data_IF_404684707415
#
_entry.id   IF_404684707415
#
_cell.length_a   1.000
_cell.length_b   1.000
_cell.length_c   1.000
_cell.angle_alpha   90.00
_cell.angle_beta   90.00
_cell.angle_gamma   90.00
#
_symmetry.space_group_name_H-M   'P 1'
#
loop_
_entity.id
_entity.type
_entity.pdbx_description
1 polymer ?
#
# COMPACT_ATOMS: atom_id res chain seq x y z
N UNK A 1 -63.26 42.58 18.68
CA UNK A 1 -63.13 41.57 18.87
C UNK A 1 -63.11 40.00 17.70
N UNK A 2 -62.73 40.61 16.57
CA UNK A 2 -62.59 39.40 15.55
C UNK A 2 -61.31 38.87 15.69
N UNK A 3 -60.02 39.79 15.82
CA UNK A 3 -58.68 39.66 15.99
C UNK A 3 -58.60 38.84 16.92
N UNK A 4 -58.59 38.60 17.93
CA UNK A 4 -58.42 37.57 19.10
C UNK A 4 -58.98 35.85 18.20
N UNK A 5 -59.54 35.53 17.90
CA UNK A 5 -60.26 34.79 17.11
C UNK A 5 -59.03 34.18 16.29
N UNK A 6 -58.80 35.20 15.38
CA UNK A 6 -57.45 34.65 14.49
C UNK A 6 -56.34 34.37 15.21
N UNK A 7 -56.05 34.91 16.09
CA UNK A 7 -54.63 34.76 16.48
C UNK A 7 -55.15 33.66 17.47
N UNK A 8 -55.81 32.54 18.00
CA UNK A 8 -56.10 31.66 18.59
C UNK A 8 -56.18 30.32 17.66
N UNK A 9 -56.77 30.39 16.34
CA UNK A 9 -56.86 29.52 15.43
C UNK A 9 -55.79 29.58 15.38
N UNK A 10 -54.54 30.84 14.82
CA UNK A 10 -53.07 30.68 14.37
C UNK A 10 -52.64 29.59 15.34
N UNK A 11 -52.26 30.03 16.67
CA UNK A 11 -51.60 28.90 17.55
C UNK A 11 -52.13 27.73 17.85
N UNK A 12 -53.31 27.20 17.46
CA UNK A 12 -53.60 25.97 17.84
C UNK A 12 -53.68 25.02 16.48
N UNK A 13 -53.22 26.04 15.14
CA UNK A 13 -52.60 25.34 14.21
C UNK A 13 -51.13 25.14 14.24
N UNK A 14 -50.54 26.08 14.89
CA UNK A 14 -49.39 25.91 15.22
C UNK A 14 -48.92 24.40 16.31
N UNK A 15 -49.94 24.38 17.02
CA UNK A 15 -49.44 23.54 18.04
C UNK A 15 -49.60 22.05 17.41
N UNK A 16 -50.58 21.75 16.51
CA UNK A 16 -50.97 20.64 15.62
C UNK A 16 -49.66 20.53 14.64
N UNK A 17 -49.04 20.74 14.38
CA UNK A 17 -47.71 20.74 13.72
C UNK A 17 -46.40 20.13 14.01
N UNK A 18 -46.17 20.28 15.31
CA UNK A 18 -45.70 19.96 16.48
C UNK A 18 -45.63 18.73 16.91
N UNK A 19 -46.55 17.71 16.89
CA UNK A 19 -46.63 16.57 16.96
C UNK A 19 -46.58 15.48 16.52
N UNK A 20 -45.32 15.03 15.01
CA UNK A 20 -45.73 14.24 14.47
C UNK A 20 -44.53 14.36 13.02
N UNK A 21 -43.74 14.50 13.71
CA UNK A 21 -41.98 14.48 13.15
C UNK A 21 -41.81 13.46 14.23
N UNK A 22 -42.31 11.68 14.26
CA UNK A 22 -41.80 11.00 13.85
C UNK A 22 -40.30 10.41 13.41
N UNK A 23 -39.33 10.88 13.57
CA UNK A 23 -38.07 10.18 13.08
C UNK A 23 -38.48 8.82 12.82
N UNK A 24 -38.85 8.56 11.19
CA UNK A 24 -39.25 7.30 10.83
C UNK A 24 -37.48 7.11 10.31
N UNK A 25 -36.50 6.78 11.45
CA UNK A 25 -35.31 6.08 11.37
C UNK A 25 -35.98 4.77 10.33
N UNK A 26 -35.61 4.84 9.38
CA UNK A 26 -35.69 3.72 8.25
C UNK A 26 -34.34 2.86 9.09
N UNK A 27 -35.00 2.16 9.76
CA UNK A 27 -34.18 1.05 10.57
C UNK A 27 -33.70 0.17 9.53
N UNK A 28 -32.65 0.33 8.69
CA UNK A 28 -32.29 -0.72 7.43
C UNK A 28 -31.55 -1.73 8.52
N UNK A 29 -32.50 -2.60 9.38
CA UNK A 29 -31.57 -3.48 9.72
C UNK A 29 -31.42 -4.69 8.88
N UNK A 30 -30.36 -3.56 7.81
CA UNK A 30 -29.06 -4.95 6.61
C UNK A 30 -28.15 -5.51 7.91
N UNK A 31 -28.58 -6.77 8.39
CA UNK A 31 -28.34 -7.73 9.05
C UNK A 31 -26.47 -7.91 8.20
N UNK A 32 -25.80 -7.13 9.27
CA UNK A 32 -24.69 -7.00 8.88
C UNK A 32 -23.52 -8.09 8.32
N UNK A 33 -23.60 -8.43 7.07
CA UNK A 33 -23.32 -9.89 6.77
C UNK A 33 -21.36 -9.63 6.58
N UNK A 34 -21.12 -10.58 7.25
CA UNK A 34 -19.32 -10.97 6.89
C UNK A 34 -19.26 -11.27 5.56
N UNK A 35 -18.25 -10.97 4.94
CA UNK A 35 -17.63 -11.80 3.82
C UNK A 35 -16.45 -12.07 4.04
N UNK A 36 -16.36 -13.59 3.36
CA UNK A 36 -15.04 -14.34 2.91
C UNK A 36 -14.83 -13.83 1.88
N UNK A 37 -13.26 -13.26 1.33
CA UNK A 37 -13.11 -13.35 -0.11
C UNK A 37 -11.27 -14.09 -0.01
N UNK A 38 -10.94 -14.95 -0.96
CA UNK A 38 -9.73 -15.56 -1.45
C UNK A 38 -9.35 -14.98 -2.25
N UNK A 39 -7.92 -14.88 -2.51
CA UNK A 39 -7.49 -13.98 -3.59
C UNK A 39 -5.82 -15.12 -3.90
N UNK A 40 -5.57 -15.35 -5.64
CA UNK A 40 -4.45 -15.54 -5.94
C UNK A 40 -3.30 -15.13 -6.04
N UNK A 41 -1.84 -14.70 -5.67
CA UNK A 41 -0.90 -14.08 -5.92
C UNK A 41 0.21 -14.97 -6.48
N UNK A 42 1.13 -14.65 -7.39
CA UNK A 42 2.28 -15.12 -8.00
C UNK A 42 3.07 -14.04 -7.81
N UNK A 43 4.04 -13.38 -6.84
CA UNK A 43 4.86 -12.54 -6.51
C UNK A 43 6.45 -12.99 -7.73
N UNK A 44 6.66 -11.97 -7.38
CA UNK A 44 8.17 -11.78 -8.54
C UNK A 44 9.11 -12.88 -7.82
N UNK A 45 9.12 -13.67 -6.70
CA UNK A 45 9.93 -15.05 -6.28
C UNK A 45 9.39 -16.11 -6.60
N UNK A 46 8.67 -15.98 -7.58
CA UNK A 46 7.40 -17.06 -8.03
C UNK A 46 6.77 -18.08 -7.47
N UNK A 47 7.08 -17.87 -5.87
CA UNK A 47 6.44 -18.68 -5.09
C UNK A 47 4.97 -18.26 -4.87
N UNK A 48 3.99 -18.85 -5.43
CA UNK A 48 2.20 -18.53 -4.98
C UNK A 48 2.28 -18.76 -3.61
N UNK A 49 0.84 -17.86 -3.37
CA UNK A 49 0.68 -18.10 -2.33
C UNK A 49 -1.22 -17.70 -2.24
N UNK A 50 -2.09 -17.73 -1.49
CA UNK A 50 -3.10 -17.70 -0.74
C UNK A 50 -3.15 -16.68 -0.23
N UNK A 51 -4.33 -15.43 -0.58
CA UNK A 51 -4.59 -14.42 0.63
C UNK A 51 -6.05 -14.24 0.68
N UNK A 52 -6.36 -14.49 1.98
CA UNK A 52 -8.03 -15.12 2.62
C UNK A 52 -8.33 -13.42 3.06
N UNK A 53 -9.35 -12.54 3.08
CA UNK A 53 -9.70 -11.63 4.04
C UNK A 53 -11.03 -11.70 4.24
N UNK A 54 -11.09 -11.18 5.28
CA UNK A 54 -12.77 -11.12 5.80
C UNK A 54 -12.54 -10.13 6.23
N UNK A 55 -14.36 -9.44 5.79
CA UNK A 55 -15.03 -7.92 5.69
C UNK A 55 -16.57 -7.97 6.43
N UNK A 56 -16.85 -7.36 7.09
CA UNK A 56 -18.06 -6.68 6.83
C UNK A 56 -18.89 -5.61 6.81
N UNK A 57 -19.79 -6.24 5.87
CA UNK A 57 -20.61 -4.80 5.00
C UNK A 57 -21.49 -4.05 6.52
N UNK A 58 -21.14 -2.82 6.91
CA UNK A 58 -22.02 -1.69 7.92
C UNK A 58 -22.75 -0.59 7.08
N UNK A 59 -23.69 -0.74 6.24
CA UNK A 59 -24.75 -0.22 5.43
C UNK A 59 -23.45 0.46 4.27
N UNK A 60 -22.63 1.26 3.80
CA UNK A 60 -21.96 1.72 3.11
C UNK A 60 -20.52 2.01 3.54
N UNK A 61 -20.04 1.02 4.27
CA UNK A 61 -18.58 1.22 5.23
C UNK A 61 -18.50 -1.15 5.26
N UNK A 62 -17.49 -0.90 5.16
CA UNK A 62 -16.59 -2.27 5.21
C UNK A 62 -15.68 -1.90 6.89
N UNK A 63 -16.10 -3.08 7.59
CA UNK A 63 -15.31 -2.95 8.85
C UNK A 63 -14.48 -4.16 8.58
N UNK A 64 -13.26 -4.18 9.21
CA UNK A 64 -12.38 -5.87 8.62
C UNK A 64 -12.91 -6.95 10.38
N UNK A 65 -13.16 -8.02 10.13
CA UNK A 65 -13.22 -8.68 11.11
C UNK A 65 -12.37 -9.87 11.17
N UNK A 66 -11.70 -9.70 12.47
CA UNK A 66 -10.51 -10.42 12.69
C UNK A 66 -10.27 -11.70 13.52
N UNK A 67 -9.75 -12.15 13.61
CA UNK A 67 -9.15 -13.79 14.31
C UNK A 67 -10.41 -15.01 13.96
N UNK A 68 -10.91 -15.10 12.45
CA UNK A 68 -11.77 -15.94 11.93
C UNK A 68 -10.57 -16.59 11.36
N UNK A 69 -10.84 -18.47 12.44
CA UNK A 69 -10.46 -19.60 11.69
C UNK A 69 -10.54 -19.38 10.31
N UNK A 70 -9.89 -20.21 9.19
CA UNK A 70 -10.47 -20.32 8.12
C UNK A 70 -9.72 -21.55 7.49
N UNK A 71 -10.11 -22.81 7.20
CA UNK A 71 -9.69 -23.35 6.35
C UNK A 71 -9.45 -23.19 5.14
N UNK A 72 -8.76 -23.80 3.81
CA UNK A 72 -8.43 -23.79 2.66
C UNK A 72 -8.39 -25.09 2.14
N UNK A 73 -8.84 -25.45 1.18
CA UNK A 73 -9.08 -26.59 0.25
C UNK A 73 -8.67 -26.12 -0.88
N UNK A 74 -8.83 -27.69 -1.61
CA UNK A 74 -8.17 -27.62 -2.95
C UNK A 74 -9.18 -28.99 -3.81
N UNK A 75 -10.00 -27.84 -5.14
CA UNK A 75 -10.93 -28.48 -5.63
C UNK A 75 -12.60 -28.65 -4.78
N UNK A 76 -12.22 -29.24 -3.74
CA UNK A 76 -13.06 -29.23 -3.04
C UNK A 76 -13.03 -29.66 -1.25
N UNK A 77 -14.08 -29.31 -0.76
CA UNK A 77 -14.08 -29.12 0.85
C UNK A 77 -14.05 -30.44 1.80
N UNK A 78 -12.82 -31.22 1.18
CA UNK A 78 -12.77 -32.50 1.55
C UNK A 78 -11.63 -32.22 2.72
N UNK A 79 -11.50 -33.51 4.05
CA UNK A 79 -10.01 -33.19 4.76
C UNK A 79 -8.77 -33.84 4.01
N UNK A 80 -9.24 -34.72 3.06
CA UNK A 80 -8.21 -34.85 2.74
C UNK A 80 -7.17 -33.97 1.57
N UNK A 81 -8.83 -33.25 0.70
CA UNK A 81 -7.75 -31.99 0.46
C UNK A 81 -7.36 -30.73 1.34
N UNK A 82 -7.26 -30.62 2.40
CA UNK A 82 -6.90 -29.34 3.02
C UNK A 82 -5.62 -28.81 2.59
N UNK A 83 -5.66 -27.85 2.18
CA UNK A 83 -4.10 -27.31 2.03
C UNK A 83 -3.58 -26.95 3.37
N UNK A 84 -4.11 -26.07 4.56
CA UNK A 84 -3.74 -25.99 5.54
C UNK A 84 -4.87 -24.82 6.08
N UNK A 85 -4.68 -24.43 7.52
CA UNK A 85 -5.83 -23.71 8.56
C UNK A 85 -5.00 -22.58 8.74
N UNK A 86 -5.63 -21.31 8.36
CA UNK A 86 -5.10 -20.20 8.99
C UNK A 86 -6.39 -19.39 9.78
N UNK A 87 -5.47 -18.07 10.53
CA UNK A 87 -6.27 -17.18 11.14
C UNK A 87 -6.28 -15.80 10.46
N UNK A 88 -6.79 -15.12 10.17
CA UNK A 88 -7.25 -13.47 9.91
C UNK A 88 -6.62 -12.80 11.13
N UNK A 89 -5.86 -12.32 10.79
CA UNK A 89 -4.79 -10.87 11.36
C UNK A 89 -5.61 -10.14 11.73
N UNK A 90 -4.92 -8.61 12.30
CA UNK A 90 -5.34 -7.63 13.01
C UNK A 90 -6.37 -6.51 12.14
N UNK A 91 -5.48 -7.06 10.63
CA UNK A 91 -5.99 -6.48 9.59
C UNK A 91 -7.21 -7.17 8.98
N UNK A 92 -7.40 -8.07 9.54
CA UNK A 92 -8.92 -9.43 8.54
C UNK A 92 -7.82 -10.25 7.54
N UNK A 93 -6.68 -9.96 7.73
CA UNK A 93 -5.58 -10.73 6.45
C UNK A 93 -5.48 -12.05 6.69
N UNK A 94 -5.53 -13.34 6.44
CA UNK A 94 -4.26 -14.24 6.51
C UNK A 94 -3.80 -15.41 5.16
N UNK A 95 -2.62 -15.06 5.13
CA UNK A 95 -1.77 -15.63 3.78
C UNK A 95 -1.42 -17.71 4.32
N UNK A 96 -1.57 -18.16 2.90
CA UNK A 96 -1.31 -19.33 2.67
C UNK A 96 -0.21 -19.91 2.08
N UNK A 97 0.76 -20.09 1.80
CA UNK A 97 1.79 -20.86 0.61
C UNK A 97 1.35 -22.00 0.38
N UNK A 98 1.58 -22.70 -0.51
CA UNK A 98 1.71 -23.69 -0.87
C UNK A 98 2.49 -25.14 -0.27
N UNK A 99 2.23 -26.04 0.50
CA UNK A 99 3.04 -27.06 1.44
C UNK A 99 3.68 -27.88 0.19
N UNK A 100 4.89 -28.39 0.60
CA UNK A 100 5.65 -28.85 -0.77
C UNK A 100 5.10 -30.30 -1.35
N UNK A 101 3.95 -31.09 -0.66
CA UNK A 101 3.49 -31.78 -1.07
C UNK A 101 2.40 -32.02 -2.23
N UNK A 102 2.12 -30.37 -2.39
CA UNK A 102 1.21 -29.81 -3.82
C UNK A 102 2.15 -29.47 -4.92
N UNK A 103 3.27 -29.44 -4.41
CA UNK A 103 4.12 -29.28 -5.92
C UNK A 103 3.82 -30.06 -7.20
N UNK A 104 3.96 -31.84 -6.91
CA UNK A 104 2.98 -32.38 -8.38
C UNK A 104 2.03 -31.93 -8.59
N UNK A 105 1.04 -31.98 -7.73
CA UNK A 105 -0.13 -31.26 -8.32
C UNK A 105 -0.37 -29.64 -9.43
N UNK A 106 0.81 -28.98 -8.50
CA UNK A 106 0.78 -27.76 -8.99
C UNK A 106 1.65 -27.58 -10.50
N UNK A 107 2.47 -28.82 -11.02
CA UNK A 107 3.57 -28.93 -11.96
C UNK A 107 2.17 -29.92 -13.20
N UNK A 108 1.54 -30.55 -12.68
CA UNK A 108 0.66 -31.56 -13.80
C UNK A 108 -0.44 -30.85 -14.01
N UNK A 109 -0.87 -29.83 -13.47
CA UNK A 109 -2.68 -28.93 -13.43
C UNK A 109 -2.55 -27.59 -13.88
N UNK A 110 -3.42 -27.41 -14.67
CA UNK A 110 -3.44 -26.49 -15.72
C UNK A 110 -4.48 -25.81 -15.00
N UNK A 111 -5.65 -25.90 -14.26
CA UNK A 111 -6.49 -25.24 -13.25
C UNK A 111 -7.06 -25.39 -12.30
N UNK A 112 -6.64 -24.66 -11.18
CA UNK A 112 -6.94 -24.40 -9.86
C UNK A 112 -7.85 -24.14 -9.03
N UNK A 113 -9.07 -24.95 -8.14
CA UNK A 113 -9.43 -24.73 -7.58
C UNK A 113 -9.28 -24.42 -6.20
N UNK A 114 -9.80 -23.45 -5.84
CA UNK A 114 -9.51 -22.87 -4.23
C UNK A 114 -10.68 -22.89 -3.45
N UNK A 115 -10.67 -23.61 -2.14
CA UNK A 115 -12.03 -22.96 -1.54
C UNK A 115 -11.43 -22.47 -0.20
N UNK A 116 -11.97 -21.61 0.18
CA UNK A 116 -12.44 -21.10 2.03
C UNK A 116 -13.19 -21.04 2.62
N UNK A 117 -12.93 -21.95 3.77
CA UNK A 117 -14.06 -22.16 4.53
C UNK A 117 -14.16 -21.87 5.85
N UNK A 118 -14.69 -20.93 6.55
CA UNK A 118 -14.77 -20.36 8.05
C UNK A 118 -15.02 -21.87 9.04
N UNK A 119 -14.12 -21.97 9.96
CA UNK A 119 -13.90 -22.90 10.37
C UNK A 119 -14.99 -22.86 11.82
N UNK A 120 -16.06 -22.24 11.73
CA UNK A 120 -16.92 -22.11 13.32
C UNK A 120 -17.75 -23.32 13.29
N UNK A 121 -18.45 -23.60 14.82
CA UNK A 121 -19.34 -24.52 15.48
C UNK A 121 -20.43 -23.50 15.50
N UNK A 122 -21.47 -23.78 14.69
CA UNK A 122 -22.93 -23.77 15.13
C UNK A 122 -23.70 -22.69 14.16
N UNK A 123 -23.02 -22.31 12.89
CA UNK A 123 -23.65 -21.41 12.03
C UNK A 123 -23.19 -21.99 10.24
N UNK A 124 -24.14 -21.43 9.95
CA UNK A 124 -23.36 -21.36 8.18
C UNK A 124 -22.58 -21.32 8.20
N UNK A 125 -20.83 -21.85 7.51
CA UNK A 125 -19.93 -21.18 7.41
C UNK A 125 -19.72 -20.27 6.15
N UNK A 126 -18.99 -19.53 6.21
CA UNK A 126 -18.41 -18.55 5.30
C UNK A 126 -17.64 -19.29 3.87
N UNK A 127 -17.88 -19.14 2.97
CA UNK A 127 -16.90 -19.46 1.92
C UNK A 127 -16.94 -18.64 1.01
N UNK A 128 -15.94 -19.35 0.64
CA UNK A 128 -15.16 -18.50 -0.76
C UNK A 128 -14.34 -19.16 -1.30
N UNK A 129 -14.95 -19.29 -3.00
CA UNK A 129 -14.11 -19.66 -3.96
C UNK A 129 -13.36 -19.08 -5.27
N UNK A 130 -12.46 -19.67 -5.42
CA UNK A 130 -11.52 -18.99 -6.88
C UNK A 130 -10.61 -20.01 -7.78
N UNK A 131 -11.14 -19.94 -9.08
CA UNK A 131 -10.77 -20.59 -10.16
C UNK A 131 -9.69 -20.46 -10.83
N UNK A 132 -8.08 -20.55 -10.86
CA UNK A 132 -6.98 -20.47 -11.31
C UNK A 132 -7.05 -20.42 -12.52
N UNK A 133 -6.30 -20.66 -13.65
CA UNK A 133 -5.63 -21.24 -14.79
C UNK A 133 -3.84 -20.71 -14.56
N UNK A 134 -3.03 -21.89 -14.89
CA UNK A 134 -2.15 -21.63 -14.76
C UNK A 134 -1.08 -20.50 -15.66
N UNK A 135 -0.14 -19.76 -15.60
CA UNK A 135 0.11 -18.99 -16.26
C UNK A 135 1.43 -18.40 -16.18
N UNK A 136 1.71 -17.92 -16.75
CA UNK A 136 3.34 -17.14 -16.81
C UNK A 136 3.42 -15.63 -17.18
N UNK A 137 3.84 -14.85 -16.69
CA UNK A 137 4.19 -13.06 -16.95
C UNK A 137 5.27 -13.02 -17.15
N UNK A 138 5.67 -12.44 -18.61
CA UNK A 138 7.28 -12.29 -18.33
C UNK A 138 7.10 -10.36 -18.86
N UNK A 139 8.45 -10.01 -18.33
CA UNK A 139 8.81 -8.70 -18.78
C UNK A 139 9.74 -8.48 -19.82
N UNK A 140 9.99 -7.81 -20.84
CA UNK A 140 10.97 -7.48 -21.57
C UNK A 140 11.23 -6.37 -22.24
N UNK A 141 12.52 -5.65 -22.33
CA UNK A 141 12.74 -4.25 -22.70
C UNK A 141 13.38 -4.31 -24.18
N UNK A 142 13.11 -2.93 -25.03
CA UNK A 142 13.47 -2.67 -26.21
C UNK A 142 14.48 -1.45 -25.85
N UNK A 143 15.45 -0.50 -27.03
CA UNK A 143 15.76 0.49 -26.93
C UNK A 143 16.33 0.92 -28.49
N UNK A 144 15.56 1.24 -29.04
CA UNK A 144 16.15 1.30 -30.39
C UNK A 144 15.73 3.11 -30.90
N UNK A 145 16.46 3.72 -31.51
CA UNK A 145 16.72 4.93 -31.85
C UNK A 145 16.27 6.33 -30.59
N UNK A 146 16.77 6.17 -29.61
CA UNK A 146 16.46 6.77 -28.26
C UNK A 146 14.96 6.38 -27.99
N UNK A 147 13.75 6.09 -28.45
CA UNK A 147 12.99 5.26 -28.04
C UNK A 147 13.18 4.05 -27.24
N UNK A 148 12.45 3.83 -25.72
CA UNK A 148 12.48 2.69 -24.87
C UNK A 148 11.46 2.07 -24.83
N UNK A 149 10.91 1.03 -24.95
CA UNK A 149 9.60 -0.03 -25.32
C UNK A 149 9.78 -0.85 -23.76
N UNK A 150 8.75 -1.06 -22.81
CA UNK A 150 8.36 -2.20 -22.26
C UNK A 150 7.66 -3.05 -22.66
N UNK A 151 7.70 -4.15 -22.69
CA UNK A 151 6.74 -5.21 -23.52
C UNK A 151 6.80 -6.20 -22.04
N UNK A 152 5.42 -6.36 -22.06
CA UNK A 152 5.06 -7.53 -21.23
C UNK A 152 4.33 -8.50 -22.06
N UNK A 153 4.10 -10.11 -21.86
CA UNK A 153 4.11 -11.18 -22.47
C UNK A 153 3.35 -11.81 -21.15
N UNK A 154 1.67 -12.60 -21.66
CA UNK A 154 0.74 -13.09 -20.60
C UNK A 154 0.95 -14.51 -21.23
N UNK A 155 1.12 -15.97 -21.23
CA UNK A 155 0.54 -17.13 -21.46
C UNK A 155 -0.04 -17.82 -20.45
N UNK A 156 -0.82 -18.49 -21.05
CA UNK A 156 -1.72 -19.55 -20.10
C UNK A 156 -1.09 -20.83 -20.51
N UNK A 157 -0.94 -21.88 -19.86
CA UNK A 157 -0.71 -23.40 -19.66
C UNK A 157 -2.01 -24.01 -20.72
N UNK A 158 -2.59 -24.58 -21.26
CA UNK A 158 -3.40 -25.29 -22.08
C UNK A 158 -2.86 -26.21 -23.13
N UNK A 159 -3.24 -27.51 -22.15
CA UNK A 159 -2.67 -28.52 -22.67
C UNK A 159 -1.16 -29.32 -22.21
N UNK A 160 -0.65 -28.83 -22.79
CA UNK A 160 1.10 -29.49 -22.56
C UNK A 160 1.79 -28.03 -23.06
N UNK A 161 1.21 -27.08 -23.82
CA UNK A 161 1.90 -26.08 -23.94
C UNK A 161 1.54 -24.32 -24.01
N UNK A 162 2.43 -23.48 -23.72
CA UNK A 162 1.79 -22.13 -23.21
C UNK A 162 1.65 -21.15 -24.24
N UNK A 163 -0.01 -20.98 -24.43
CA UNK A 163 -1.21 -20.23 -25.38
C UNK A 163 -1.10 -18.59 -25.08
N UNK A 164 -0.67 -17.78 -25.86
CA UNK A 164 -1.05 -16.61 -25.62
C UNK A 164 -2.23 -16.27 -25.29
N UNK A 165 -2.36 -15.27 -24.27
CA UNK A 165 -3.98 -14.26 -23.49
C UNK A 165 -4.00 -13.21 -23.88
N UNK A 166 -4.86 -13.01 -24.78
CA UNK A 166 -5.51 -12.01 -25.13
C UNK A 166 -6.56 -11.12 -24.55
N UNK A 167 -6.46 -9.81 -24.66
CA UNK A 167 -7.82 -9.01 -23.91
C UNK A 167 -7.68 -8.85 -22.59
N UNK A 168 -6.49 -8.82 -21.68
CA UNK A 168 -6.37 -8.92 -20.54
C UNK A 168 -5.48 -7.63 -20.06
N UNK A 169 -6.06 -6.70 -19.31
CA UNK A 169 -5.41 -5.20 -18.75
C UNK A 169 -4.20 -5.88 -17.82
N UNK A 170 -2.73 -4.79 -18.23
CA UNK A 170 -1.77 -5.31 -17.40
C UNK A 170 -1.13 -3.90 -17.20
N UNK A 171 -0.29 -3.69 -16.01
CA UNK A 171 -0.43 -2.38 -15.49
C UNK A 171 1.54 -2.55 -15.83
N UNK A 172 2.02 -1.88 -16.35
CA UNK A 172 3.55 -1.77 -16.75
C UNK A 172 3.96 -0.08 -15.86
N UNK A 173 5.04 -0.32 -15.07
CA UNK A 173 5.50 0.82 -14.21
C UNK A 173 6.61 0.57 -13.37
N UNK A 174 7.36 1.65 -12.98
CA UNK A 174 8.08 1.43 -11.99
C UNK A 174 8.23 1.45 -10.73
N UNK A 175 8.94 0.31 -10.21
CA UNK A 175 8.82 0.40 -8.78
C UNK A 175 9.70 1.41 -7.88
N UNK A 176 8.71 2.36 -7.21
CA UNK A 176 9.24 3.21 -6.11
C UNK A 176 8.89 2.79 -4.77
N UNK A 177 9.55 3.66 -3.62
CA UNK A 177 9.39 3.27 -2.33
C UNK A 177 8.17 3.42 -1.96
N UNK A 178 6.98 4.44 -2.41
CA UNK A 178 5.55 4.70 -1.90
C UNK A 178 4.58 4.16 -2.88
N UNK A 179 5.05 3.56 -3.85
CA UNK A 179 4.17 2.96 -5.05
C UNK A 179 4.75 2.80 -6.56
N UNK A 180 4.12 2.27 -7.19
CA UNK A 180 4.61 1.80 -8.23
C UNK A 180 4.26 3.41 -8.95
N UNK A 181 5.07 3.86 -10.68
CA UNK A 181 4.80 4.45 -11.44
C UNK A 181 4.11 4.29 -12.60
N UNK A 182 3.51 4.35 -13.14
CA UNK A 182 2.93 3.96 -14.71
C UNK A 182 4.23 4.38 -15.56
N UNK A 183 4.91 3.36 -16.62
CA UNK A 183 5.81 4.01 -17.29
C UNK A 183 5.49 4.92 -19.24
N UNK A 184 4.14 5.09 -19.10
CA UNK A 184 3.45 5.94 -20.08
C UNK A 184 2.59 6.77 -19.21
N UNK A 185 1.46 7.21 -20.38
CA UNK A 185 0.73 8.00 -19.71
C UNK A 185 -0.74 7.43 -19.57
N UNK A 186 -0.94 5.76 -19.95
CA UNK A 186 -2.24 5.14 -19.01
C UNK A 186 -1.96 4.19 -18.39
N UNK A 187 -2.62 4.01 -17.36
CA UNK A 187 -2.36 3.47 -15.68
C UNK A 187 -1.83 1.71 -16.17
N UNK A 188 -3.52 1.35 -17.23
CA UNK A 188 -3.05 -0.02 -17.97
C UNK A 188 -3.20 -0.19 -19.45
N UNK A 189 -2.27 -1.09 -19.78
CA UNK A 189 -2.19 -1.93 -21.54
C UNK A 189 -3.21 -3.06 -21.42
N UNK A 190 -3.62 -3.63 -22.49
CA UNK A 190 -4.31 -4.32 -22.54
C UNK A 190 -3.35 -5.17 -24.22
N UNK A 191 -3.38 -7.14 -23.48
CA UNK A 191 -2.34 -7.70 -24.20
C UNK A 191 -3.55 -7.77 -25.66
N UNK A 192 -2.86 -7.84 -26.86
CA UNK A 192 -3.44 -8.24 -28.17
C UNK A 192 -3.40 -9.71 -28.36
N UNK A 193 -3.91 -10.39 -29.27
CA UNK A 193 -4.10 -11.73 -30.04
C UNK A 193 -2.71 -12.48 -29.57
N UNK A 194 -1.50 -12.22 -29.48
CA UNK A 194 -0.13 -12.71 -29.27
C UNK A 194 0.10 -12.42 -27.54
N UNK A 195 -1.09 -11.80 -27.14
CA UNK A 195 -0.84 -11.89 -25.57
C UNK A 195 0.32 -10.79 -24.71
N UNK A 196 0.72 -9.85 -26.21
CA UNK A 196 2.05 -8.72 -25.81
C UNK A 196 0.99 -7.38 -25.19
N UNK A 197 1.44 -6.58 -24.52
CA UNK A 197 1.17 -5.67 -23.95
C UNK A 197 2.79 -4.15 -23.99
N UNK A 198 2.46 -3.38 -24.53
CA UNK A 198 3.86 -2.69 -24.98
C UNK A 198 3.32 -1.22 -24.41
N UNK A 199 4.24 -0.54 -24.04
CA UNK A 199 4.02 0.86 -23.48
C UNK A 199 5.49 1.24 -23.98
N UNK A 200 5.36 2.80 -24.42
CA UNK A 200 7.50 3.94 -24.87
C UNK A 200 7.00 3.83 -22.89
N UNK A 201 8.63 3.86 -22.68
CA UNK A 201 8.35 4.45 -21.38
C UNK A 201 9.25 6.15 -21.60
N UNK A 202 7.96 6.67 -21.00
CA UNK A 202 8.29 8.18 -21.31
C UNK A 202 9.06 8.85 -19.70
N UNK A 203 9.42 8.32 -19.25
CA UNK A 203 9.90 9.01 -17.90
C UNK A 203 11.03 9.23 -17.69
N UNK A 204 11.71 10.66 -18.17
CA UNK A 204 12.87 11.08 -18.22
C UNK A 204 12.97 11.49 -16.10
N UNK A 205 14.31 11.54 -16.86
CA UNK A 205 15.37 11.76 -15.50
C UNK A 205 14.70 11.03 -14.08
N UNK A 206 14.16 9.55 -14.60
CA UNK A 206 13.82 9.34 -12.89
C UNK A 206 15.28 8.87 -12.21
N UNK A 207 15.40 8.71 -10.97
CA UNK A 207 16.42 8.42 -10.32
C UNK A 207 16.88 6.64 -10.14
N UNK A 208 17.85 6.47 -10.52
CA UNK A 208 18.17 4.98 -10.25
C UNK A 208 18.86 4.70 -9.07
N UNK A 209 19.52 3.67 -9.39
CA UNK A 209 20.45 3.31 -7.66
C UNK A 209 21.92 3.85 -8.12
N UNK A 210 23.28 4.00 -7.96
CA UNK A 210 24.46 4.15 -8.13
C UNK A 210 24.61 3.84 -9.64
N UNK A 211 24.33 2.69 -10.20
CA UNK A 211 24.62 2.50 -11.25
C UNK A 211 23.42 3.37 -12.29
N UNK A 212 22.50 3.77 -11.71
CA UNK A 212 21.55 4.88 -13.02
C UNK A 212 20.21 3.25 -13.18
N UNK A 213 20.07 2.01 -12.36
CA UNK A 213 19.29 0.60 -12.26
C UNK A 213 18.22 1.79 -11.87
N UNK A 214 17.07 1.06 -12.80
CA UNK A 214 15.50 1.28 -12.10
C UNK A 214 14.78 -0.44 -11.96
N UNK A 215 13.86 -0.34 -11.44
CA UNK A 215 13.52 -1.98 -11.34
C UNK A 215 11.43 -1.93 -12.45
N UNK A 216 11.63 -2.14 -13.24
CA UNK A 216 10.12 -2.10 -14.40
C UNK A 216 9.47 -3.30 -13.60
N UNK A 217 8.11 -3.17 -13.36
CA UNK A 217 7.36 -3.71 -12.89
C UNK A 217 6.15 -4.54 -13.72
N UNK A 218 6.09 -5.52 -14.46
CA UNK A 218 4.55 -5.73 -15.25
C UNK A 218 3.85 -6.90 -13.87
N UNK A 219 2.38 -5.78 -13.57
CA UNK A 219 1.80 -6.79 -13.19
C UNK A 219 -0.16 -7.29 -13.93
N UNK A 220 -0.59 -8.10 -13.49
CA UNK A 220 -1.96 -8.67 -13.96
C UNK A 220 -2.52 -8.39 -12.57
N UNK A 221 -3.55 -7.41 -12.33
CA UNK A 221 -4.47 -6.98 -11.07
C UNK A 221 -5.34 -7.93 -11.14
N UNK A 222 -5.67 -8.53 -9.69
CA UNK A 222 -7.74 -8.88 -9.70
C UNK A 222 -8.27 -9.55 -10.67
N UNK A 223 -7.76 -10.43 -11.34
CA UNK A 223 -8.05 -11.12 -12.53
C UNK A 223 -8.59 -12.33 -12.23
N UNK A 224 -9.94 -12.15 -12.82
CA UNK A 224 -10.64 -13.41 -12.07
C UNK A 224 -10.23 -15.08 -12.42
N UNK A 225 -9.43 -14.78 -13.75
CA UNK A 225 -8.58 -16.14 -14.10
C UNK A 225 -7.50 -16.60 -13.61
N UNK A 226 -6.64 -15.27 -13.55
CA UNK A 226 -4.77 -15.63 -13.04
C UNK A 226 -4.79 -14.59 -11.96
N UNK A 227 -5.78 -14.51 -11.08
CA UNK A 227 -5.60 -13.56 -9.89
C UNK A 227 -4.64 -12.33 -10.10
N UNK A 228 -3.75 -12.07 -9.32
CA UNK A 228 -2.38 -11.42 -9.28
C UNK A 228 -1.29 -11.77 -9.29
N UNK A 229 -0.56 -11.30 -10.78
CA UNK A 229 0.86 -12.05 -11.03
C UNK A 229 1.71 -10.60 -11.11
N UNK A 230 2.89 -11.02 -10.86
CA UNK A 230 3.79 -9.68 -10.95
C UNK A 230 5.08 -10.63 -11.43
N UNK A 231 5.85 -9.97 -12.08
CA UNK A 231 7.30 -9.43 -12.50
C UNK A 231 8.40 -8.35 -12.69
N UNK A 232 9.13 -8.67 -12.86
CA UNK A 232 10.30 -7.79 -12.30
C UNK A 232 11.21 -8.14 -13.17
N UNK A 233 11.70 -6.31 -13.90
CA UNK A 233 13.25 -6.24 -14.70
C UNK A 233 14.14 -5.30 -14.39
N UNK A 234 15.24 -5.40 -14.09
CA UNK A 234 16.37 -4.46 -13.56
C UNK A 234 16.84 -4.20 -15.00
N UNK A 235 16.74 -2.31 -15.01
CA UNK A 235 17.21 -2.00 -16.79
C UNK A 235 17.91 -0.83 -15.74
N UNK A 236 18.51 -0.13 -16.88
CA UNK A 236 19.79 0.97 -17.06
C UNK A 236 19.28 2.22 -17.61
N UNK A 237 18.10 2.82 -17.13
CA UNK A 237 17.20 3.49 -17.90
C UNK A 237 17.08 5.02 -16.76
N UNK A 238 17.52 4.87 -15.46
CA UNK A 238 17.40 5.82 -14.36
C UNK A 238 18.64 7.05 -14.14
N UNK A 239 18.41 7.97 -13.85
CA UNK A 239 20.14 9.04 -13.60
C UNK A 239 20.36 7.78 -12.34
N UNK A 240 21.85 7.71 -11.93
CA UNK A 240 22.68 7.71 -11.56
C UNK A 240 22.42 8.73 -9.82
N UNK A 241 22.26 8.00 -8.92
CA UNK A 241 22.06 8.69 -7.83
C UNK A 241 23.22 8.19 -6.71
N UNK A 242 24.17 9.29 -6.39
CA UNK A 242 25.12 9.32 -5.28
C UNK A 242 24.13 9.15 -3.96
N UNK A 243 24.54 8.04 -3.30
CA UNK A 243 24.25 8.15 -2.16
C UNK A 243 24.66 9.43 -1.11
N UNK A 244 24.11 9.63 0.08
CA UNK A 244 24.68 10.99 0.77
C UNK A 244 24.86 10.31 1.73
N UNK A 245 26.66 10.48 1.77
CA UNK A 245 26.78 9.46 3.23
C UNK A 245 26.88 9.96 4.43
N UNK A 246 25.74 11.65 4.47
CA UNK A 246 26.12 11.76 5.74
C UNK A 246 24.57 12.22 6.37
N UNK A 247 23.60 11.83 5.74
CA UNK A 247 21.71 11.65 6.36
C UNK A 247 21.34 12.53 6.80
N UNK A 248 22.34 11.78 8.24
CA UNK A 248 21.74 12.16 9.40
C UNK A 248 22.86 13.60 9.83
N UNK A 249 23.67 13.59 8.97
CA UNK A 249 24.28 15.02 9.61
C UNK A 249 23.43 16.41 8.69
N UNK A 250 23.20 15.96 7.00
CA UNK A 250 22.18 16.97 6.76
C UNK A 250 20.88 17.15 7.36
N UNK A 251 20.05 16.20 8.08
CA UNK A 251 18.87 16.66 8.70
C UNK A 251 18.83 16.62 9.97
N UNK A 252 20.35 16.47 10.69
CA UNK A 252 20.07 16.62 12.39
C UNK A 252 19.59 18.70 12.34
N UNK A 253 18.96 18.78 12.90
CA UNK A 253 18.72 20.04 13.63
C UNK A 253 20.10 20.22 14.37
N UNK A 254 20.86 19.52 15.14
CA UNK A 254 22.26 19.73 15.77
C UNK A 254 23.53 19.44 14.64
N UNK A 255 23.80 20.39 13.99
CA UNK A 255 24.89 20.59 13.66
C UNK A 255 26.53 20.48 13.96
N UNK A 256 27.13 19.56 13.00
CA UNK A 256 28.63 19.27 13.78
C UNK A 256 29.71 20.78 13.75
N UNK A 257 30.17 20.63 14.75
CA UNK A 257 31.30 21.89 14.61
C UNK A 257 31.88 21.96 13.46
N UNK A 258 32.24 20.87 12.52
CA UNK A 258 32.90 21.00 11.19
C UNK A 258 31.88 21.51 9.83
N UNK A 259 30.05 21.60 10.18
CA UNK A 259 29.29 22.09 9.42
C UNK A 259 28.35 23.34 9.66
N UNK A 260 28.76 23.68 11.03
CA UNK A 260 28.72 25.51 11.25
C UNK A 260 28.75 26.40 10.71
N UNK A 261 27.86 27.08 9.56
CA UNK A 261 28.83 28.51 8.96
C UNK A 261 29.47 29.42 9.97
N UNK A 262 30.31 29.63 9.28
CA UNK A 262 31.73 30.11 10.05
C UNK A 262 31.42 31.84 10.75
N UNK A 263 30.56 32.68 10.08
CA UNK A 263 29.84 33.88 10.22
C UNK A 263 29.21 33.59 11.86
N UNK A 264 28.35 32.30 12.07
CA UNK A 264 27.57 31.91 13.03
C UNK A 264 28.39 31.52 14.51
N UNK A 265 29.41 30.79 13.69
CA UNK A 265 30.40 30.43 15.29
C UNK A 265 31.28 31.73 15.36
N UNK A 266 31.42 32.83 14.51
CA UNK A 266 32.05 34.02 14.61
C UNK A 266 30.90 34.59 16.14
N UNK A 267 29.93 34.91 15.66
CA UNK A 267 28.91 35.94 16.44
C UNK A 267 28.70 34.88 17.24
N UNK A 268 28.39 33.48 18.09
CA UNK A 268 28.62 33.32 19.45
C UNK A 268 29.67 33.14 19.65
N UNK A 269 30.78 33.45 19.32
CA UNK A 269 31.81 33.44 19.92
C UNK A 269 32.15 34.66 20.50
N UNK A 270 32.13 36.31 19.89
CA UNK A 270 32.08 37.12 20.23
C UNK A 270 31.12 37.55 21.65
N UNK A 271 29.82 37.05 21.45
CA UNK A 271 28.96 37.59 22.34
C UNK A 271 29.71 36.92 23.91
N UNK A 272 30.09 35.61 23.62
CA UNK A 272 30.65 35.18 24.90
C UNK A 272 31.73 35.91 25.34
N UNK A 273 33.29 35.99 24.51
CA UNK A 273 33.68 36.39 24.70
C UNK A 273 33.45 38.07 25.26
N UNK A 274 32.24 38.94 25.17
CA UNK A 274 32.03 40.28 25.12
C UNK A 274 31.32 40.35 26.58
N UNK A 275 30.59 38.77 27.30
CA UNK A 275 30.29 38.52 28.17
C UNK A 275 31.37 38.18 29.51
N UNK A 276 31.97 37.42 29.39
CA UNK A 276 33.33 37.02 30.04
C UNK A 276 34.17 38.30 30.64
N UNK A 277 34.12 39.07 29.24
CA UNK A 277 35.35 40.82 29.31
C UNK A 277 35.06 41.21 30.03
N UNK A 278 33.38 41.81 30.23
CA UNK A 278 32.77 42.10 31.26
C UNK A 278 32.85 42.23 32.51
N UNK A 279 32.41 40.65 32.94
CA UNK A 279 32.22 40.36 34.01
C UNK A 279 34.00 40.15 34.99
N UNK A 280 35.11 39.97 34.37
CA UNK A 280 36.19 39.99 34.42
C UNK A 280 37.14 41.80 34.27
N UNK A 281 36.42 43.07 33.90
CA UNK A 281 36.33 44.00 33.73
C UNK A 281 35.97 44.26 35.33
N UNK A 282 34.84 43.62 35.91
CA UNK A 282 33.59 44.31 36.94
C UNK A 282 34.89 43.83 38.32
N UNK A 283 34.66 42.22 37.99
CA UNK A 283 35.92 41.96 39.58
C UNK A 283 36.99 42.63 39.75
N UNK A 284 37.62 43.06 38.39
CA UNK A 284 39.04 44.12 38.71
C UNK A 284 38.54 45.41 39.32
N UNK A 285 37.41 46.09 38.98
CA UNK A 285 36.84 47.35 39.46
C UNK A 285 36.53 46.76 40.91
N UNK A 286 35.92 46.00 41.46
CA UNK A 286 35.51 45.54 42.81
C UNK A 286 36.66 45.59 43.35
N UNK A 287 37.83 44.80 43.10
CA UNK A 287 39.11 44.30 44.11
C UNK A 287 39.84 46.02 43.78
N UNK A 288 39.69 46.59 42.16
CA UNK A 288 40.29 47.94 43.49
C UNK A 288 39.58 48.70 44.05
N UNK A 289 38.30 48.42 44.12
CA UNK A 289 37.39 49.89 44.89
C UNK A 289 38.08 49.22 46.36
N UNK A 290 38.45 47.70 47.04
CA UNK A 290 38.55 46.95 47.77
C UNK A 290 39.74 47.37 48.36
N UNK A 291 40.65 47.65 47.51
CA UNK A 291 42.05 48.05 47.78
C UNK A 291 41.97 49.67 48.08
N UNK A 292 41.50 50.30 47.50
CA UNK A 292 40.96 52.15 48.40
C UNK A 292 40.63 52.19 49.66
N UNK A 293 39.35 51.31 49.63
CA UNK A 293 38.84 51.58 51.13
C UNK A 293 39.81 50.73 52.36
N UNK A 294 40.81 50.09 51.96
CA UNK A 294 41.22 49.80 52.74
C UNK A 294 42.66 50.43 53.25
N UNK A 295 43.26 51.52 52.53
CA UNK A 295 43.65 52.71 52.72
C UNK A 295 43.36 54.19 53.67
N UNK A 296 41.90 54.19 53.65
CA UNK A 296 41.26 54.82 55.08
C UNK A 296 41.02 54.37 55.93
#
# INVERSE_FOLDING_TARGET
MKAYKFLRISILLLLLTSNGIDKIQAQDSTVAKTQLNISYFLPVNHVPYLEVTTRKKLGRKFEVVKNIPVNIYFNEADPNNLLGKVTTDSTGKARIGFPASFKNVWDTTNEFKFIAEESSTGKEPLTAEITIKKAILTIDTTSEDGTRMVTAVLKEKSGGDWVPVKDIDMVLSVKRLLGNLSVGDKETYTSDSSGVSSAEFKRDSIPGDQKGNIILVAQVVDNENYGNLAVEKSVNWGAPVKPIKNFFAERALWSTRTQTPLWLLFTVYSIVLSVWGTLIYLIFQVVKIKKLGNQI
#
